data_IF_291263132818
#
_entry.id   IF_291263132818
#
_cell.length_a   1.000
_cell.length_b   1.000
_cell.length_c   1.000
_cell.angle_alpha   90.00
_cell.angle_beta   90.00
_cell.angle_gamma   90.00
#
_symmetry.space_group_name_H-M   'P 1'
#
loop_
_entity.id
_entity.type
_entity.pdbx_description
1 polymer ?
#
# COMPACT_ATOMS: atom_id res chain seq x y z
N UNK A 1 8.95 15.02 -26.77
CA UNK A 1 9.11 14.17 -25.99
C UNK A 1 9.23 14.80 -24.81
N UNK A 2 7.50 13.71 -24.26
CA UNK A 2 7.17 13.58 -23.37
C UNK A 2 8.31 13.07 -22.35
N UNK A 3 8.72 13.78 -20.82
CA UNK A 3 10.15 13.05 -19.79
C UNK A 3 9.50 12.15 -19.31
N UNK A 4 10.28 11.14 -19.35
CA UNK A 4 9.56 9.72 -19.22
C UNK A 4 9.19 10.26 -17.37
N UNK A 5 8.22 9.73 -16.47
CA UNK A 5 7.65 9.17 -15.65
C UNK A 5 8.77 9.23 -14.35
N UNK A 6 8.97 9.46 -13.43
CA UNK A 6 9.91 9.09 -12.31
C UNK A 6 9.17 9.00 -10.79
N UNK A 7 9.28 7.85 -10.58
CA UNK A 7 8.73 7.30 -9.64
C UNK A 7 9.89 6.82 -8.49
N UNK A 8 9.61 7.38 -6.98
CA UNK A 8 10.18 6.90 -6.08
C UNK A 8 8.98 6.05 -5.30
N UNK A 9 10.28 4.45 -4.77
CA UNK A 9 9.53 4.02 -3.98
C UNK A 9 9.97 3.47 -3.10
N UNK A 10 9.12 3.94 -1.97
CA UNK A 10 10.30 3.18 -0.31
C UNK A 10 9.72 2.16 -0.12
N UNK A 11 10.33 1.22 0.24
CA UNK A 11 10.04 -0.44 0.42
C UNK A 11 10.82 -0.25 2.53
N UNK A 12 10.50 -0.93 3.27
CA UNK A 12 10.46 -1.70 4.46
C UNK A 12 10.59 -3.13 4.73
N UNK A 13 11.90 -3.03 4.31
CA UNK A 13 12.28 -4.59 4.26
C UNK A 13 13.98 -5.03 4.84
N UNK A 14 14.29 -5.67 5.15
CA UNK A 14 15.61 -6.54 5.78
C UNK A 14 16.11 -6.47 4.27
N UNK A 15 17.65 -6.36 3.92
CA UNK A 15 18.38 -6.55 3.05
C UNK A 15 18.91 -7.70 2.48
N UNK A 16 18.73 -8.87 2.79
CA UNK A 16 18.32 -10.08 2.66
C UNK A 16 16.91 -10.88 2.71
N UNK A 17 16.22 -10.00 2.78
CA UNK A 17 14.31 -10.59 2.41
C UNK A 17 14.40 -10.70 0.88
N UNK A 18 14.22 -11.68 0.22
CA UNK A 18 14.13 -12.38 -1.03
C UNK A 18 12.40 -11.31 -1.52
N UNK A 19 11.59 -11.06 -0.51
CA UNK A 19 10.43 -10.26 -1.28
C UNK A 19 11.05 -8.95 -1.38
N UNK A 20 11.79 -8.47 -0.95
CA UNK A 20 12.58 -6.88 -1.56
C UNK A 20 12.50 -6.70 -3.11
N UNK A 21 13.08 -7.46 -3.73
CA UNK A 21 13.55 -7.87 -5.33
C UNK A 21 11.61 -7.93 -5.53
N UNK A 22 11.14 -9.09 -5.71
CA UNK A 22 9.72 -9.58 -5.76
C UNK A 22 8.80 -8.24 -5.75
N UNK A 23 8.84 -7.49 -4.72
CA UNK A 23 8.02 -6.37 -4.71
C UNK A 23 8.22 -5.55 -5.58
N UNK A 24 9.84 -5.35 -6.18
CA UNK A 24 9.90 -4.50 -7.20
C UNK A 24 9.72 -4.66 -8.74
N UNK A 25 9.37 -6.45 -9.19
CA UNK A 25 8.95 -6.74 -10.07
C UNK A 25 7.67 -6.38 -10.13
N UNK A 26 6.74 -6.78 -9.15
CA UNK A 26 4.81 -6.36 -8.55
C UNK A 26 4.61 -4.73 -9.25
N UNK A 27 5.55 -4.10 -8.73
CA UNK A 27 5.40 -2.93 -9.01
C UNK A 27 5.66 -2.35 -10.69
N UNK A 28 6.64 -3.06 -10.86
CA UNK A 28 7.02 -2.62 -12.52
C UNK A 28 6.17 -3.50 -13.43
N UNK A 29 5.26 -5.01 -12.77
CA UNK A 29 4.38 -5.43 -13.89
C UNK A 29 3.21 -4.57 -13.53
N UNK A 30 2.46 -4.48 -12.61
CA UNK A 30 1.24 -3.80 -11.73
C UNK A 30 0.96 -2.39 -12.39
N UNK A 31 2.45 -1.34 -12.54
CA UNK A 31 2.24 0.07 -13.52
C UNK A 31 2.23 -0.39 -15.27
N UNK A 32 2.99 -1.41 -15.55
CA UNK A 32 3.90 -1.39 -16.78
C UNK A 32 4.71 -0.44 -17.09
N UNK A 33 5.45 0.20 -16.56
CA UNK A 33 6.19 1.39 -16.17
C UNK A 33 7.57 0.68 -16.53
N UNK A 34 8.61 0.75 -17.04
CA UNK A 34 9.92 0.40 -17.29
C UNK A 34 10.59 0.80 -16.05
N UNK A 35 11.45 -0.45 -15.70
CA UNK A 35 12.17 -0.45 -14.18
C UNK A 35 13.24 0.69 -14.34
N UNK A 36 13.50 1.46 -15.47
CA UNK A 36 14.58 2.82 -14.99
C UNK A 36 13.68 3.80 -15.04
N UNK A 37 11.95 3.66 -14.88
CA UNK A 37 11.16 5.14 -14.39
C UNK A 37 11.00 5.13 -12.94
N UNK A 38 11.53 4.07 -12.08
CA UNK A 38 11.34 3.47 -10.56
C UNK A 38 13.21 4.26 -9.56
N UNK A 39 12.75 4.79 -8.74
CA UNK A 39 14.04 4.87 -7.71
C UNK A 39 13.56 4.27 -6.74
N UNK A 40 14.16 2.91 -6.25
CA UNK A 40 14.24 2.03 -5.00
C UNK A 40 14.76 2.60 -4.01
N UNK A 41 14.16 2.87 -2.89
CA UNK A 41 14.84 3.16 -1.47
C UNK A 41 14.30 2.13 -0.51
N UNK A 42 15.09 1.46 -0.04
CA UNK A 42 15.03 0.54 1.51
C UNK A 42 14.80 1.56 2.59
N UNK A 43 13.58 2.25 3.12
CA UNK A 43 13.91 2.91 4.89
C UNK A 43 14.80 2.43 5.48
N UNK A 44 14.97 0.77 5.28
CA UNK A 44 15.90 0.40 6.53
C UNK A 44 17.62 1.08 6.42
N UNK A 45 17.56 1.33 5.01
CA UNK A 45 19.29 2.13 4.53
C UNK A 45 19.33 3.72 4.91
N UNK A 46 18.14 4.04 5.12
CA UNK A 46 17.86 5.52 5.69
C UNK A 46 16.62 6.11 4.70
N UNK A 47 16.06 7.22 5.96
CA UNK A 47 14.93 7.75 4.95
C UNK A 47 14.78 8.73 4.28
N UNK A 48 14.57 8.72 3.31
CA UNK A 48 14.58 10.31 2.15
C UNK A 48 14.10 11.09 2.69
N UNK A 49 14.84 12.42 2.38
CA UNK A 49 14.41 13.77 2.91
C UNK A 49 12.85 13.78 1.87
N UNK A 50 12.10 15.51 2.33
CA UNK A 50 10.99 15.55 1.49
C UNK A 50 11.83 16.29 0.20
N UNK A 51 12.92 16.82 0.00
CA UNK A 51 13.57 17.34 -1.33
C UNK A 51 14.01 16.25 -2.02
N UNK A 52 14.34 15.13 -2.06
CA UNK A 52 14.37 13.81 -2.23
C UNK A 52 13.28 13.36 -3.27
N UNK A 53 11.76 12.84 -1.91
CA UNK A 53 10.69 12.91 -2.85
C UNK A 53 10.31 13.56 -3.81
N UNK A 54 10.96 14.70 -3.40
CA UNK A 54 10.01 15.59 -4.34
C UNK A 54 10.25 16.06 -5.73
N UNK A 55 11.83 15.18 -5.93
CA UNK A 55 12.71 14.76 -7.24
C UNK A 55 12.51 14.13 -8.02
N UNK A 56 10.91 13.19 -7.73
CA UNK A 56 10.25 12.23 -8.57
C UNK A 56 8.86 13.16 -8.33
N UNK A 57 7.68 12.06 -9.62
CA UNK A 57 6.58 12.79 -9.91
C UNK A 57 5.60 12.27 -8.96
N UNK A 58 5.71 10.95 -8.60
CA UNK A 58 4.88 10.27 -7.82
C UNK A 58 6.06 9.51 -6.39
N UNK A 59 5.08 9.12 -5.87
CA UNK A 59 5.73 7.95 -4.11
C UNK A 59 4.82 7.41 -4.36
N UNK A 60 4.98 5.86 -4.02
CA UNK A 60 4.85 4.75 -4.15
C UNK A 60 5.41 4.25 -2.73
N UNK A 61 4.65 3.51 -1.96
CA UNK A 61 5.25 2.77 -0.41
C UNK A 61 4.72 1.91 -0.23
N UNK A 62 5.46 0.66 -0.48
CA UNK A 62 5.17 -0.92 -0.56
C UNK A 62 4.50 -1.39 0.83
N UNK A 63 4.68 -2.88 1.24
CA UNK A 63 4.51 -3.46 1.99
C UNK A 63 5.49 -3.82 2.80
N UNK A 64 5.24 -4.56 3.76
CA UNK A 64 6.69 -5.19 5.04
C UNK A 64 6.18 -6.22 5.43
N UNK A 65 7.25 -7.02 5.75
CA UNK A 65 6.69 -8.53 5.76
C UNK A 65 7.45 -8.65 7.50
N UNK A 66 7.99 -8.02 7.92
CA UNK A 66 8.81 -7.78 8.91
C UNK A 66 8.65 -6.80 9.98
N UNK A 67 8.55 -5.59 9.53
CA UNK A 67 7.58 -4.69 10.22
C UNK A 67 6.13 -4.22 10.48
N UNK A 68 6.27 -3.96 11.59
CA UNK A 68 4.82 -3.13 11.82
C UNK A 68 4.34 -2.09 12.59
N UNK A 69 3.49 -0.87 11.99
CA UNK A 69 3.67 0.04 12.79
C UNK A 69 2.66 0.47 14.11
N UNK A 70 2.74 -1.11 14.73
CA UNK A 70 1.90 -1.28 16.06
C UNK A 70 3.14 -1.69 16.97
N UNK A 71 4.59 -2.05 15.98
CA UNK A 71 5.91 -2.22 16.53
C UNK A 71 7.46 -1.51 16.51
N UNK A 72 6.80 0.17 16.71
CA UNK A 72 6.95 1.46 16.21
C UNK A 72 8.98 1.37 16.49
N UNK A 73 9.49 -0.32 17.13
CA UNK A 73 10.95 0.59 17.55
C UNK A 73 12.38 -0.29 16.75
N UNK A 74 11.75 0.77 15.49
CA UNK A 74 12.89 0.96 14.74
C UNK A 74 13.65 2.66 14.65
N UNK A 75 14.98 2.44 13.86
CA UNK A 75 15.36 3.51 13.62
C UNK A 75 14.62 4.74 12.59
N UNK A 76 14.42 4.02 11.35
CA UNK A 76 13.69 4.79 10.70
C UNK A 76 12.27 4.79 10.68
N UNK A 77 11.28 4.59 11.99
CA UNK A 77 9.61 4.91 11.92
C UNK A 77 9.39 5.98 12.32
N UNK A 78 10.29 6.93 13.33
CA UNK A 78 10.09 8.30 13.53
C UNK A 78 10.79 9.36 12.71
N UNK A 79 11.64 9.18 11.88
CA UNK A 79 11.81 9.80 10.66
C UNK A 79 10.75 9.88 9.43
N UNK A 80 10.18 8.47 9.30
CA UNK A 80 9.69 8.10 8.44
C UNK A 80 8.17 8.37 8.09
N UNK A 81 7.39 8.82 9.67
CA UNK A 81 6.39 9.15 9.80
C UNK A 81 6.15 11.01 10.19
N UNK A 82 7.40 11.28 9.85
CA UNK A 82 7.67 12.94 9.92
C UNK A 82 7.56 13.13 8.53
N UNK A 83 8.57 12.70 7.49
CA UNK A 83 8.57 13.17 6.35
C UNK A 83 6.97 12.76 5.45
N UNK A 84 6.14 11.74 5.72
CA UNK A 84 5.31 11.08 5.26
C UNK A 84 4.11 12.41 5.57
N UNK A 85 4.02 12.87 6.86
CA UNK A 85 3.54 14.11 6.99
C UNK A 85 3.85 15.61 6.27
N UNK A 86 4.84 15.88 6.24
CA UNK A 86 5.73 16.66 5.23
C UNK A 86 4.80 16.87 3.67
N UNK A 87 5.56 15.13 2.96
CA UNK A 87 4.46 14.85 2.18
C UNK A 87 3.21 15.14 1.76
N UNK A 88 2.43 14.82 2.59
CA UNK A 88 1.19 14.86 2.49
C UNK A 88 0.72 16.47 2.24
N UNK A 89 1.40 17.03 3.46
CA UNK A 89 1.14 18.77 3.88
C UNK A 89 1.71 19.13 2.53
N UNK A 90 2.24 19.15 1.57
CA UNK A 90 3.12 19.45 0.31
C UNK A 90 1.91 19.21 -0.93
N UNK A 91 0.56 18.18 -0.76
CA UNK A 91 0.07 17.54 -1.43
C UNK A 91 0.67 17.00 -2.62
N UNK A 92 2.17 16.00 -2.50
CA UNK A 92 2.98 14.97 -3.61
C UNK A 92 2.18 13.82 -3.63
N UNK A 93 1.87 14.01 -4.76
CA UNK A 93 1.15 12.42 -5.47
C UNK A 93 1.71 11.17 -4.54
N UNK A 94 0.70 10.92 -3.90
CA UNK A 94 1.57 9.49 -3.06
C UNK A 94 0.31 8.34 -3.10
N UNK A 95 0.85 7.14 -3.51
CA UNK A 95 -0.10 5.93 -3.19
C UNK A 95 0.94 5.05 -2.07
N UNK A 96 0.24 4.59 -0.87
CA UNK A 96 0.65 4.02 0.12
C UNK A 96 -0.26 2.16 -0.25
N UNK A 97 0.76 0.79 0.15
CA UNK A 97 0.20 -0.18 -0.11
C UNK A 97 0.81 -0.90 1.46
N UNK A 98 -0.51 -1.35 1.75
CA UNK A 98 -0.35 -2.98 3.69
C UNK A 98 0.21 -1.37 4.32
N UNK A 99 1.85 -1.76 4.44
CA UNK A 99 2.36 -1.21 5.37
C UNK A 99 2.48 0.13 5.27
N UNK A 100 2.23 0.82 4.17
CA UNK A 100 2.35 2.21 3.68
C UNK A 100 1.01 3.08 3.23
N UNK A 101 0.03 2.00 3.55
CA UNK A 101 -1.61 2.63 4.26
C UNK A 101 -1.59 2.89 5.46
N UNK A 102 -1.17 1.68 6.69
CA UNK A 102 -0.71 2.05 7.92
C UNK A 102 0.01 3.23 8.01
N UNK A 103 0.92 3.66 7.44
CA UNK A 103 1.85 4.27 7.75
C UNK A 103 1.49 6.05 7.97
N UNK A 104 0.45 5.82 6.63
CA UNK A 104 0.05 7.19 6.22
C UNK A 104 -1.36 7.16 7.32
N UNK A 105 -1.61 6.77 8.02
CA UNK A 105 -2.77 6.13 8.75
C UNK A 105 -2.47 6.87 10.28
N UNK A 106 -0.83 5.80 10.60
CA UNK A 106 -0.55 6.44 11.85
C UNK A 106 0.51 7.78 11.79
N UNK A 107 0.85 8.12 10.52
CA UNK A 107 1.86 9.72 10.65
C UNK A 107 0.63 10.41 10.45
N UNK A 108 -0.60 10.50 10.12
CA UNK A 108 -1.61 11.47 10.18
C UNK A 108 -2.55 11.91 11.86
N UNK A 109 -2.37 10.69 12.02
CA UNK A 109 -2.82 10.81 13.94
C UNK A 109 -4.25 9.35 13.83
N UNK A 110 -3.71 8.54 12.64
CA UNK A 110 -5.29 8.00 13.14
C UNK A 110 -5.03 6.85 13.82
N UNK A 111 -5.18 5.36 14.15
CA UNK A 111 -4.60 4.17 15.25
C UNK A 111 -4.68 2.79 14.27
N UNK A 112 -3.74 1.85 14.28
CA UNK A 112 -3.41 0.75 13.90
C UNK A 112 -3.53 0.08 15.01
N UNK A 113 -4.25 -1.40 15.31
CA UNK A 113 -4.04 -2.27 15.55
C UNK A 113 -3.34 -3.79 14.80
N UNK A 114 -3.05 -4.59 16.11
CA UNK A 114 -3.01 -5.82 15.83
C UNK A 114 -4.16 -6.55 15.98
N UNK A 115 -4.15 -7.36 15.14
CA UNK A 115 -5.64 -8.28 15.40
C UNK A 115 -5.91 -9.16 14.80
N UNK A 116 -5.22 -10.59 15.22
CA UNK A 116 -4.93 -11.95 14.69
C UNK A 116 -6.75 -12.17 14.37
N UNK A 117 -7.85 -12.40 14.87
CA UNK A 117 -9.25 -12.19 14.64
C UNK A 117 -9.53 -11.53 13.66
N UNK A 118 -9.32 -10.72 13.63
CA UNK A 118 -9.48 -10.05 11.83
C UNK A 118 -8.80 -9.93 10.73
N UNK A 119 -7.39 -10.71 10.88
CA UNK A 119 -6.53 -10.65 9.73
C UNK A 119 -7.35 -11.38 8.54
N UNK A 120 -6.47 -10.77 7.19
CA UNK A 120 -6.99 -10.94 5.83
C UNK A 120 -6.10 -11.12 5.72
N UNK A 121 -5.63 -12.60 4.97
CA UNK A 121 -4.70 -13.48 4.47
C UNK A 121 -4.99 -14.10 3.09
N UNK A 122 -4.86 -13.65 1.69
CA UNK A 122 -5.28 -14.10 0.97
C UNK A 122 -6.09 -13.18 -0.28
N UNK A 123 -7.05 -14.21 -0.74
CA UNK A 123 -8.34 -12.93 -1.57
C UNK A 123 -9.49 -12.73 -0.49
N UNK A 124 -9.78 -11.29 -0.62
CA UNK A 124 -11.30 -11.35 -0.02
C UNK A 124 -12.07 -10.65 -0.71
N UNK A 125 -13.29 -10.14 -0.50
CA UNK A 125 -13.73 -9.44 -1.35
C UNK A 125 -13.76 -7.87 -0.72
N UNK A 126 -14.37 -6.87 -1.01
CA UNK A 126 -13.93 -5.16 -0.84
C UNK A 126 -15.47 -5.01 -1.61
N UNK A 127 -16.05 -3.73 -1.01
CA UNK A 127 -17.28 -2.94 -1.62
C UNK A 127 -16.67 -2.04 -1.40
N UNK A 128 -17.13 -0.91 -1.63
CA UNK A 128 -16.97 0.30 -2.37
C UNK A 128 -17.71 1.01 -1.17
N UNK A 129 -17.48 2.05 -0.16
CA UNK A 129 -18.12 2.95 0.34
C UNK A 129 -19.17 4.07 -0.44
N UNK A 130 -19.74 4.87 0.05
CA UNK A 130 -20.46 6.32 -0.45
C UNK A 130 -19.37 6.81 -1.13
N UNK A 131 -18.48 7.21 -0.49
CA UNK A 131 -17.36 8.11 -1.01
C UNK A 131 -16.33 7.59 -2.12
N UNK A 132 -16.23 6.46 -1.63
CA UNK A 132 -15.26 5.35 -2.82
C UNK A 132 -16.02 5.28 -4.03
N UNK A 133 -17.41 5.41 -4.22
CA UNK A 133 -18.21 5.72 -5.23
C UNK A 133 -18.08 6.55 -6.12
N UNK A 134 -17.87 7.89 -5.89
CA UNK A 134 -17.22 9.27 -5.77
C UNK A 134 -15.97 9.83 -5.95
N UNK A 135 -14.96 9.16 -5.43
CA UNK A 135 -13.24 9.05 -5.72
C UNK A 135 -13.06 8.73 -7.44
N UNK A 136 -11.97 10.14 -7.78
CA UNK A 136 -11.79 9.81 -8.83
C UNK A 136 -11.34 8.61 -9.21
N UNK A 137 -10.52 7.77 -8.54
CA UNK A 137 -9.38 6.71 -8.77
C UNK A 137 -10.47 5.43 -8.56
N UNK A 138 -10.79 5.66 -7.74
CA UNK A 138 -12.19 4.18 -7.21
C UNK A 138 -13.56 3.71 -7.80
N UNK A 139 -14.03 5.25 -7.74
CA UNK A 139 -15.20 5.26 -8.48
C UNK A 139 -15.16 4.52 -9.73
N UNK A 140 -14.35 4.09 -10.41
CA UNK A 140 -14.18 3.42 -11.85
C UNK A 140 -14.25 1.88 -11.45
N UNK A 141 -14.35 1.12 -10.23
CA UNK A 141 -14.52 0.12 -10.26
C UNK A 141 -16.19 -0.08 -9.64
N UNK A 142 -16.14 -1.75 -9.77
CA UNK A 142 -17.45 -2.01 -9.48
C UNK A 142 -17.58 -2.17 -8.23
N UNK A 143 -19.07 -1.94 -7.47
CA UNK A 143 -19.56 -2.09 -6.33
C UNK A 143 -18.73 -2.80 -5.38
N UNK A 144 -18.43 -4.04 -5.63
CA UNK A 144 -18.03 -5.18 -4.87
C UNK A 144 -17.15 -5.74 -5.43
N UNK A 145 -15.63 -6.16 -5.38
CA UNK A 145 -14.63 -6.99 -5.99
C UNK A 145 -13.64 -7.52 -5.60
N UNK A 146 -12.47 -7.92 -5.66
CA UNK A 146 -11.45 -8.64 -5.12
C UNK A 146 -11.01 -8.26 -4.53
N UNK A 147 -9.73 -8.08 -3.66
CA UNK A 147 -8.55 -7.42 -3.04
C UNK A 147 -7.87 -9.02 -2.62
N UNK A 148 -6.06 -8.42 -3.15
CA UNK A 148 -4.92 -9.58 -2.50
C UNK A 148 -4.43 -8.91 -0.94
N UNK A 149 -4.98 -9.53 -0.28
CA UNK A 149 -4.42 -9.32 1.22
C UNK A 149 -2.94 -9.96 2.21
N UNK A 150 -2.22 -9.47 2.80
CA UNK A 150 -1.37 -10.02 3.65
C UNK A 150 -1.34 -9.20 5.05
N UNK A 151 -2.25 -9.15 6.27
CA UNK A 151 -2.25 -8.58 7.32
C UNK A 151 -2.90 -8.63 8.47
N UNK A 152 -2.47 -8.67 9.76
CA UNK A 152 -3.22 -8.81 10.67
C UNK A 152 -3.36 -7.59 11.44
N UNK A 153 -2.22 -6.51 11.22
CA UNK A 153 -2.80 -5.34 11.40
C UNK A 153 -3.34 -4.17 10.68
N UNK A 154 -4.75 -3.38 11.25
CA UNK A 154 -5.51 -3.21 10.67
C UNK A 154 -6.26 -1.55 10.95
N UNK A 155 -6.46 -0.50 10.52
CA UNK A 155 -6.95 0.86 11.16
C UNK A 155 -7.74 0.69 11.35
N UNK A 156 -8.52 1.30 12.82
CA UNK A 156 -9.67 1.34 13.65
C UNK A 156 -9.87 2.70 13.89
N UNK A 157 -9.40 3.29 13.39
CA UNK A 157 -9.74 4.97 13.70
C UNK A 157 -9.03 5.75 12.45
N UNK A 158 -9.34 6.32 11.69
CA UNK A 158 -9.21 6.73 10.53
C UNK A 158 -8.90 8.33 11.03
N UNK A 159 -7.72 8.95 10.62
CA UNK A 159 -8.01 10.76 10.77
C UNK A 159 -8.52 11.94 10.29
N UNK A 160 -8.74 13.37 11.27
CA UNK A 160 -10.05 13.50 10.75
C UNK A 160 -9.19 14.34 9.23
N UNK A 161 -10.52 14.64 8.32
CA UNK A 161 -10.36 15.00 7.39
C UNK A 161 -9.85 13.69 6.00
N UNK A 162 -9.84 12.46 6.30
CA UNK A 162 -9.19 11.27 5.67
C UNK A 162 -11.10 10.94 5.30
N UNK A 163 -10.83 10.57 3.89
CA UNK A 163 -12.29 9.83 3.12
C UNK A 163 -12.11 8.09 3.20
N UNK A 164 -12.54 7.34 3.97
CA UNK A 164 -13.12 5.88 3.97
C UNK A 164 -13.44 5.54 2.49
N UNK A 165 -12.82 4.56 1.56
CA UNK A 165 -13.37 4.78 0.47
C UNK A 165 -13.55 3.09 0.07
N UNK A 166 -13.14 2.10 0.46
CA UNK A 166 -13.34 0.84 0.83
C UNK A 166 -13.42 -0.02 2.09
N UNK A 167 -14.25 -1.11 2.04
CA UNK A 167 -14.24 -1.94 3.64
C UNK A 167 -14.31 -3.27 3.20
N UNK A 168 -14.38 -4.07 4.16
CA UNK A 168 -14.16 -5.27 4.28
C UNK A 168 -15.50 -6.10 5.15
N UNK A 169 -16.26 -6.93 5.18
CA UNK A 169 -16.57 -7.51 6.14
C UNK A 169 -15.98 -7.54 7.33
N UNK A 170 -14.57 -7.98 7.52
CA UNK A 170 -13.69 -7.59 8.43
C UNK A 170 -12.94 -6.40 9.40
N UNK A 171 -12.93 -5.53 8.18
CA UNK A 171 -12.03 -4.53 8.34
C UNK A 171 -12.76 -3.18 7.94
N UNK A 172 -13.49 -2.01 8.25
CA UNK A 172 -14.12 -0.97 8.05
C UNK A 172 -13.36 -0.04 7.16
N UNK A 173 -11.64 -0.69 7.15
CA UNK A 173 -10.79 0.70 6.62
C UNK A 173 -10.06 -0.03 5.37
N UNK A 174 -10.49 -0.04 4.86
CA UNK A 174 -9.12 -0.64 3.00
C UNK A 174 -9.01 0.12 2.43
N UNK A 175 -9.66 0.86 2.22
CA UNK A 175 -8.55 2.26 1.41
C UNK A 175 -9.18 3.69 1.79
N UNK A 176 -8.11 4.81 2.16
CA UNK A 176 -8.63 5.88 1.65
C UNK A 176 -7.80 6.91 0.45
N UNK A 177 -8.39 8.19 1.02
CA UNK A 177 -7.85 9.11 0.37
C UNK A 177 -7.78 10.05 1.25
N UNK A 178 -6.75 11.34 1.73
CA UNK A 178 -6.61 12.10 1.96
C UNK A 178 -7.19 13.58 1.48
N UNK A 179 -7.84 14.03 2.21
CA UNK A 179 -9.15 15.45 1.59
C UNK A 179 -9.18 14.71 0.08
N UNK A 180 -8.81 16.73 -0.22
CA UNK A 180 -8.89 16.69 -1.83
C UNK A 180 -7.41 16.15 -2.33
N UNK A 181 -6.49 16.13 -1.51
CA UNK A 181 -5.06 15.83 -2.08
C UNK A 181 -5.20 14.34 -2.62
N UNK A 182 -3.75 14.14 -3.69
CA UNK A 182 -3.19 13.23 -4.39
C UNK A 182 -2.83 12.23 -4.23
N UNK A 183 -3.86 11.70 -2.78
CA UNK A 183 -2.92 10.91 -1.72
C UNK A 183 -3.87 9.88 -1.53
N UNK A 184 -3.45 8.52 -1.80
CA UNK A 184 -4.25 7.74 -1.60
C UNK A 184 -3.65 6.03 -1.31
N UNK A 185 -4.41 5.27 -0.30
CA UNK A 185 -3.46 4.21 0.07
C UNK A 185 -4.46 3.41 0.52
N UNK A 186 -4.24 1.45 0.27
CA UNK A 186 -4.97 0.78 0.53
C UNK A 186 -3.92 -0.05 1.41
N UNK A 187 -5.06 -0.66 2.21
CA UNK A 187 -4.63 -2.32 3.02
C UNK A 187 -4.34 -3.02 2.06
N UNK A 188 -4.95 -3.97 1.22
CA UNK A 188 -4.91 -4.42 0.23
C UNK A 188 -3.63 -4.04 -0.76
N UNK A 189 -3.15 -5.20 -1.35
CA UNK A 189 -2.11 -4.94 -2.31
C UNK A 189 -2.42 -4.69 -4.43
N UNK A 190 -2.39 -3.53 -4.45
CA UNK A 190 -3.08 -3.80 -5.93
C UNK A 190 -1.77 -3.93 -6.96
N UNK A 191 -0.69 -4.21 -6.14
CA UNK A 191 0.21 -4.12 -7.01
C UNK A 191 0.22 -6.21 -7.11
N UNK A 192 0.13 -6.85 -6.53
CA UNK A 192 -0.06 -8.13 -6.43
C UNK A 192 -1.33 -8.98 -7.40
N UNK A 193 -0.60 -9.22 -8.02
CA UNK A 193 -1.73 -10.45 -8.82
C UNK A 193 -1.75 -11.88 -7.85
N UNK A 194 -2.51 -12.79 -7.82
CA UNK A 194 -2.79 -13.68 -7.54
C UNK A 194 -2.00 -14.87 -7.01
N UNK A 195 -1.09 -15.01 -7.60
CA UNK A 195 -0.18 -16.02 -8.17
C UNK A 195 1.44 -15.48 -7.34
N UNK A 196 1.21 -14.05 -7.03
CA UNK A 196 2.43 -13.08 -6.28
C UNK A 196 1.75 -12.94 -4.98
N UNK A 197 0.65 -13.16 -4.67
CA UNK A 197 0.15 -13.20 -3.25
C UNK A 197 0.54 -14.43 -2.70
N UNK A 198 0.56 -15.47 -3.45
CA UNK A 198 0.59 -16.80 -3.15
C UNK A 198 2.32 -17.26 -2.83
N UNK A 199 2.92 -16.33 -3.60
CA UNK A 199 4.89 -16.81 -3.30
C UNK A 199 4.88 -15.83 -2.33
N UNK A 200 3.98 -14.56 -2.00
CA UNK A 200 4.44 -13.70 -1.01
C UNK A 200 3.69 -14.71 0.30
N UNK A 201 2.51 -14.78 0.01
CA UNK A 201 2.17 -15.81 1.80
C UNK A 201 2.97 -17.30 1.81
N UNK A 202 3.93 -17.68 1.19
CA UNK A 202 5.15 -18.80 1.37
C UNK A 202 5.66 -18.60 1.80
N UNK A 203 6.53 -17.17 1.33
CA UNK A 203 7.75 -16.66 2.18
C UNK A 203 7.76 -15.97 3.77
N UNK A 204 6.31 -15.95 4.03
CA UNK A 204 5.91 -15.58 5.17
C UNK A 204 5.16 -16.34 5.76
N UNK A 205 4.89 -17.52 5.74
CA UNK A 205 4.16 -18.77 6.22
C UNK A 205 4.17 -18.75 7.54
N UNK A 206 4.91 -18.87 8.23
CA UNK A 206 5.42 -18.93 10.02
C UNK A 206 4.87 -17.54 10.18
N UNK A 207 4.24 -16.33 9.80
CA UNK A 207 3.67 -15.61 10.49
C UNK A 207 2.23 -15.30 10.34
N UNK A 208 2.00 -15.92 9.32
CA UNK A 208 0.79 -15.98 9.49
C UNK A 208 -0.57 -17.28 9.72
N UNK A 209 0.34 -18.56 9.70
CA UNK A 209 0.20 -19.85 10.22
C UNK A 209 0.95 -20.71 10.43
N UNK A 210 1.50 -20.82 11.66
CA UNK A 210 2.31 -21.51 12.52
C UNK A 210 1.94 -23.11 12.14
N UNK A 211 1.35 -23.52 11.84
CA UNK A 211 1.31 -24.99 11.21
C UNK A 211 1.97 -24.55 10.06
N UNK A 212 2.42 -24.17 9.21
CA UNK A 212 2.80 -24.13 7.60
C UNK A 212 1.64 -24.25 6.94
N UNK A 213 0.39 -24.45 7.09
CA UNK A 213 -0.66 -25.08 6.01
C UNK A 213 -0.90 -24.03 5.02
N UNK A 214 -0.96 -24.04 3.53
CA UNK A 214 -1.94 -22.98 2.71
C UNK A 214 -3.46 -23.48 2.73
N UNK A 215 -4.46 -24.62 3.70
CA UNK A 215 -5.29 -24.57 3.52
C UNK A 215 -6.47 -23.52 3.50
N UNK A 216 -5.70 -22.93 4.18
CA UNK A 216 -6.48 -21.24 4.93
C UNK A 216 -6.62 -20.20 3.30
N UNK A 217 -5.56 -20.21 3.06
CA UNK A 217 -5.07 -19.76 1.79
C UNK A 217 -5.63 -18.92 0.70
N UNK A 218 -7.17 -17.87 0.63
CA UNK A 218 -8.18 -17.89 -0.65
C UNK A 218 -7.21 -17.40 -1.14
N UNK A 219 -7.13 -18.39 -2.70
CA UNK A 219 -6.46 -17.82 -4.35
C UNK A 219 -7.35 -17.00 -5.31
N UNK A 220 -7.81 -16.09 -5.43
CA UNK A 220 -8.98 -15.73 -6.04
C UNK A 220 -8.12 -14.92 -6.91
N UNK A 221 -8.32 -14.12 -8.16
CA UNK A 221 -8.06 -13.23 -9.02
C UNK A 221 -8.53 -11.77 -8.61
N UNK A 222 -7.83 -10.79 -8.66
CA UNK A 222 -8.35 -9.31 -8.64
C UNK A 222 -7.62 -8.59 -9.94
N UNK A 223 -8.71 -8.91 -10.71
CA UNK A 223 -8.27 -7.83 -12.14
C UNK A 223 -9.12 -6.75 -12.17
N UNK A 224 -9.82 -6.07 -10.91
CA UNK A 224 -10.27 -4.49 -10.76
C UNK A 224 -9.19 -4.11 -9.94
N UNK A 225 -8.55 -4.56 -9.07
CA UNK A 225 -7.49 -3.85 -7.81
C UNK A 225 -6.24 -3.31 -8.63
N UNK A 226 -6.02 -4.25 -10.05
CA UNK A 226 -4.89 -4.25 -11.21
C UNK A 226 -4.62 -2.93 -11.47
N UNK A 227 -5.95 -2.29 -11.82
CA UNK A 227 -6.00 -1.30 -12.49
C UNK A 227 -5.96 -0.18 -11.59
N UNK A 228 -5.92 0.07 -10.16
CA UNK A 228 -5.36 0.88 -9.42
C UNK A 228 -4.39 2.30 -9.71
N UNK A 229 -2.69 1.17 -9.76
CA UNK A 229 -1.83 2.08 -9.75
C UNK A 229 -1.83 2.78 -11.19
N UNK A 230 -1.96 1.60 -12.50
CA UNK A 230 -1.89 2.71 -13.64
C UNK A 230 -3.03 3.81 -13.77
N UNK A 231 -4.10 3.60 -12.80
CA UNK A 231 -4.89 4.85 -12.91
C UNK A 231 -4.34 5.74 -12.33
N UNK A 232 -3.91 5.59 -10.72
CA UNK A 232 -3.27 6.58 -10.13
C UNK A 232 -1.98 7.39 -10.79
N UNK A 233 -1.41 6.61 -11.57
CA UNK A 233 -0.04 7.24 -12.35
C UNK A 233 -1.20 8.10 -13.71
N UNK A 234 -1.97 8.09 -14.41
CA UNK A 234 -2.82 8.94 -15.14
C UNK A 234 -3.25 10.45 -14.72
N UNK A 235 -4.16 10.34 -13.25
CA UNK A 235 -3.85 11.11 -12.70
C UNK A 235 -2.56 12.21 -12.38
N UNK A 236 -1.51 11.26 -11.89
CA UNK A 236 -0.12 12.28 -11.95
C UNK A 236 -0.01 12.97 -13.13
N UNK A 237 -0.51 12.50 -14.54
CA UNK A 237 -0.01 12.55 -15.43
C UNK A 237 -0.90 13.62 -16.11
N UNK A 238 -1.72 14.04 -15.42
CA UNK A 238 -3.11 15.02 -15.65
C UNK A 238 -2.82 16.18 -14.94
N UNK A 239 -1.80 16.57 -13.82
CA UNK A 239 -2.02 17.39 -12.72
C UNK A 239 -0.74 18.36 -12.81
#
# INVERSE_FOLDING_TARGET
>A
YTTPVKIMVLQARHNDDPMLEHERECFVSATGLDRTCFDWRNVVDGVPTLAEIQSADALLIGGSGHFSVTEPETDFFAPLTRVLREVVGHGHPTFGSCFGYQLLVVALGGRVEHDEDRGEVGAFALELTGEGAEDPLFGSLPERFIGQMGHLDRAVDLPAGVRNLVRSDLCPYQALRVGGSPVWATQFHPELDQAANLHRYRAYIDRYDPSGSEDGFRSLPSPETSRLLPLFLDLVAES
#
